data_IF_767499061583
#
_entry.id   IF_767499061583
#
_cell.length_a   1.000
_cell.length_b   1.000
_cell.length_c   1.000
_cell.angle_alpha   90.00
_cell.angle_beta   90.00
_cell.angle_gamma   90.00
#
_symmetry.space_group_name_H-M   'P 1'
#
loop_
_entity.id
_entity.type
_entity.pdbx_description
1 polymer ?
#
# COMPACT_ATOMS: atom_id res chain seq x y z
N UNK A 1 17.17 15.28 16.63
CA UNK A 1 16.57 14.43 15.38
C UNK A 1 15.05 14.55 15.53
N UNK A 2 14.20 14.76 14.41
CA UNK A 2 13.04 14.41 14.04
C UNK A 2 12.30 12.75 14.15
N UNK A 3 12.23 12.26 15.04
CA UNK A 3 11.65 10.84 14.34
C UNK A 3 10.25 11.00 14.03
N UNK A 4 10.38 10.45 12.51
CA UNK A 4 9.06 10.19 11.77
C UNK A 4 8.19 8.99 12.41
N UNK A 5 7.18 9.60 13.17
CA UNK A 5 5.97 8.45 13.64
C UNK A 5 5.51 7.92 12.48
N UNK A 6 5.56 6.28 12.27
CA UNK A 6 4.34 5.63 11.01
C UNK A 6 3.59 5.05 12.13
N UNK A 7 2.45 4.95 11.57
CA UNK A 7 1.53 4.14 12.09
C UNK A 7 1.15 3.16 10.86
N UNK A 8 1.61 2.00 11.58
CA UNK A 8 1.52 0.35 10.81
C UNK A 8 0.44 0.03 10.25
N UNK A 9 -0.31 -0.13 9.14
CA UNK A 9 -1.50 -0.48 8.64
C UNK A 9 -1.55 -1.66 7.95
N UNK A 10 -2.04 -3.15 8.33
CA UNK A 10 -2.17 -4.63 8.19
C UNK A 10 -2.65 -5.18 7.28
N UNK A 11 -2.83 -4.67 5.87
CA UNK A 11 -4.29 -5.63 5.09
C UNK A 11 -4.15 -6.95 5.05
N UNK A 12 -5.24 -7.79 5.77
CA UNK A 12 -5.41 -9.14 6.37
C UNK A 12 -6.33 -9.44 5.11
N UNK A 13 -6.03 -11.05 4.62
CA UNK A 13 -6.37 -11.63 3.51
C UNK A 13 -6.42 -10.82 1.71
N UNK A 14 -7.11 -11.67 1.32
CA UNK A 14 -6.54 -11.28 -0.06
C UNK A 14 -6.75 -10.02 -0.34
N UNK A 15 -5.80 -9.28 -1.46
CA UNK A 15 -6.13 -7.42 -1.74
C UNK A 15 -6.28 -8.34 -3.20
N UNK A 16 -7.63 -8.54 -3.45
CA UNK A 16 -7.76 -9.31 -4.90
C UNK A 16 -8.75 -8.02 -5.75
N UNK A 17 -9.34 -8.02 -6.88
CA UNK A 17 -10.45 -7.19 -7.20
C UNK A 17 -11.52 -7.37 -6.65
N UNK A 18 -11.97 -8.65 -6.00
CA UNK A 18 -12.83 -8.88 -5.21
C UNK A 18 -13.02 -7.95 -3.88
N UNK A 19 -12.00 -8.31 -2.95
CA UNK A 19 -12.30 -6.95 -2.06
C UNK A 19 -10.90 -5.85 -1.38
N UNK A 20 -10.31 -5.99 -2.79
CA UNK A 20 -9.65 -4.18 -2.85
C UNK A 20 -10.48 -3.44 -2.61
N UNK A 21 -11.52 -3.04 -2.88
CA UNK A 21 -12.30 -1.84 -2.72
C UNK A 21 -13.09 -1.67 -0.84
N UNK A 22 -12.46 -2.82 0.16
CA UNK A 22 -12.84 -3.05 1.52
C UNK A 22 -12.12 -2.26 2.10
N UNK A 23 -10.55 -2.73 1.47
CA UNK A 23 -9.33 -2.31 2.05
C UNK A 23 -9.27 -0.92 1.66
N UNK A 24 -8.85 -0.25 0.80
CA UNK A 24 -8.44 0.67 -0.10
C UNK A 24 -9.54 2.02 0.65
N UNK A 25 -10.46 2.12 0.67
CA UNK A 25 -11.18 2.94 1.97
C UNK A 25 -10.48 3.37 3.54
N UNK A 26 -9.82 2.41 3.72
CA UNK A 26 -9.66 2.27 5.03
C UNK A 26 -8.30 3.06 4.84
N UNK A 27 -7.00 2.41 4.13
CA UNK A 27 -6.16 2.66 3.25
C UNK A 27 -5.74 4.66 3.81
N UNK A 28 -6.73 4.93 2.72
CA UNK A 28 -6.93 5.72 2.10
C UNK A 28 -7.07 7.25 3.14
N UNK A 29 -8.09 6.91 4.23
CA UNK A 29 -8.50 7.68 5.61
C UNK A 29 -6.84 7.65 6.25
N UNK A 30 -5.89 6.45 6.73
CA UNK A 30 -4.78 6.37 7.11
C UNK A 30 -3.98 7.16 6.66
N UNK A 31 -3.53 7.61 5.40
CA UNK A 31 -2.81 7.98 4.57
C UNK A 31 -2.71 8.84 4.39
N UNK A 32 -3.91 9.72 4.56
CA UNK A 32 -3.79 11.56 4.25
C UNK A 32 -4.08 11.65 5.56
N UNK A 33 -4.17 11.33 6.79
CA UNK A 33 -4.25 11.98 8.41
C UNK A 33 -2.45 11.60 8.91
N UNK A 34 -2.26 10.47 8.31
CA UNK A 34 -0.97 9.94 9.37
C UNK A 34 0.38 9.27 8.44
N UNK A 35 1.66 9.35 8.46
CA UNK A 35 2.64 8.86 7.77
C UNK A 35 2.30 7.01 8.20
N UNK A 36 2.22 5.88 7.11
CA UNK A 36 1.84 5.03 7.14
C UNK A 36 3.05 4.13 6.71
N UNK A 37 3.24 3.23 7.22
CA UNK A 37 4.11 1.95 7.03
C UNK A 37 3.01 1.09 6.86
N UNK A 38 2.90 0.27 5.67
CA UNK A 38 1.47 -0.94 4.57
C UNK A 38 1.97 -1.85 5.31
N UNK A 39 2.29 -2.77 5.56
CA UNK A 39 2.57 -4.04 6.16
C UNK A 39 1.84 -5.34 5.79
N UNK A 40 2.21 -5.78 4.80
CA UNK A 40 1.55 -6.66 3.83
C UNK A 40 1.66 -8.88 4.27
N UNK A 41 2.55 -8.57 5.64
CA UNK A 41 2.77 -9.50 5.97
C UNK A 41 1.54 -10.50 6.59
N UNK A 42 0.21 -9.85 6.83
CA UNK A 42 -0.84 -10.46 6.24
C UNK A 42 -2.01 -10.91 5.52
N UNK A 43 -1.47 -10.73 4.47
CA UNK A 43 -1.74 -11.02 2.90
C UNK A 43 -1.78 -11.94 2.80
N UNK A 44 -2.34 -12.59 2.00
CA UNK A 44 -3.00 -14.24 1.50
C UNK A 44 -2.63 -14.03 0.09
N UNK A 45 -3.56 -12.98 -0.75
CA UNK A 45 -3.48 -13.45 -2.12
C UNK A 45 -2.80 -11.78 -2.52
N UNK A 46 -2.96 -12.00 -3.50
CA UNK A 46 -2.64 -10.82 -4.40
C UNK A 46 -2.87 -10.65 -5.77
N UNK A 47 -3.63 -9.89 -6.65
CA UNK A 47 -3.71 -9.70 -8.09
C UNK A 47 -3.17 -8.37 -8.61
N UNK A 48 -3.18 -7.62 -10.07
CA UNK A 48 -3.09 -6.78 -10.24
C UNK A 48 -3.59 -5.68 -9.91
N UNK A 49 -5.28 -5.74 -9.34
CA UNK A 49 -5.52 -4.35 -8.33
C UNK A 49 -5.29 -4.17 -7.20
N UNK A 50 -4.21 -4.27 -6.55
CA UNK A 50 -3.27 -3.98 -5.48
C UNK A 50 -2.59 -3.46 -5.90
N UNK A 51 -2.05 -3.25 -7.23
CA UNK A 51 -1.31 -1.88 -7.35
C UNK A 51 -1.89 -0.68 -7.92
N UNK A 52 -3.16 -0.78 -8.38
CA UNK A 52 -3.99 0.11 -8.63
C UNK A 52 -4.41 0.62 -7.30
N UNK A 53 -4.48 -0.07 -6.29
CA UNK A 53 -4.94 0.64 -4.52
C UNK A 53 -3.71 1.14 -4.02
N UNK A 54 -2.51 0.48 -4.26
CA UNK A 54 -0.94 1.62 -4.20
C UNK A 54 -1.16 2.52 -4.73
N UNK A 55 -1.32 2.79 -6.16
CA UNK A 55 -0.97 4.06 -7.14
C UNK A 55 -1.87 5.19 -5.86
N UNK A 56 -3.38 4.49 -5.81
CA UNK A 56 -4.28 5.72 -4.66
C UNK A 56 -3.71 6.17 -3.91
N UNK A 57 -3.41 5.27 -2.66
CA UNK A 57 -2.62 5.36 -1.92
C UNK A 57 -1.60 6.65 -1.61
N UNK A 58 -0.53 6.19 -2.55
CA UNK A 58 0.53 7.08 -3.05
C UNK A 58 -0.28 8.44 -3.16
N UNK A 59 -1.28 8.60 -4.44
CA UNK A 59 -1.46 9.77 -4.63
C UNK A 59 -2.60 10.48 -3.26
N UNK A 60 -3.23 9.96 -2.26
CA UNK A 60 -3.53 10.68 -1.30
C UNK A 60 -2.57 10.81 -0.46
N UNK A 61 -1.74 9.80 -0.42
CA UNK A 61 0.02 10.33 0.77
C UNK A 61 0.22 11.82 0.29
N UNK A 62 0.88 11.99 -0.86
CA UNK A 62 1.31 13.63 -1.76
C UNK A 62 0.40 14.52 -1.37
N UNK A 63 -0.49 13.98 -1.89
CA UNK A 63 -1.98 15.22 -1.76
C UNK A 63 -2.02 15.71 -0.34
N UNK A 64 -1.68 14.67 0.82
CA UNK A 64 -1.66 15.44 2.18
C UNK A 64 -0.46 15.89 2.61
N UNK A 65 0.49 15.33 2.19
CA UNK A 65 1.95 15.70 2.00
C UNK A 65 2.25 14.96 3.43
N UNK A 66 2.01 13.59 3.40
CA UNK A 66 2.20 12.19 4.15
C UNK A 66 3.26 11.35 3.72
N UNK A 67 4.18 10.96 4.29
CA UNK A 67 4.54 9.43 3.68
C UNK A 67 3.95 8.42 3.91
N UNK A 68 4.28 7.30 2.89
CA UNK A 68 4.06 6.16 2.70
C UNK A 68 5.47 5.09 2.69
N UNK A 69 4.86 4.10 3.66
CA UNK A 69 6.58 2.96 2.85
C UNK A 69 5.75 2.07 3.07
N UNK A 70 6.13 0.89 2.97
CA UNK A 70 6.27 -0.73 2.89
C UNK A 70 6.88 -1.54 3.44
N UNK A 71 6.24 -2.10 3.83
CA UNK A 71 7.37 -3.45 4.27
C UNK A 71 6.76 -5.38 3.89
N UNK A 72 7.37 -6.18 3.97
CA UNK A 72 7.15 -7.54 3.70
C UNK A 72 6.29 -7.68 1.83
N UNK A 73 6.49 -6.55 1.86
CA UNK A 73 6.10 -6.53 0.19
C UNK A 73 6.72 -8.48 -1.08
N UNK A 74 4.89 -9.17 -0.46
CA UNK A 74 5.06 -10.22 -1.38
C UNK A 74 5.39 -10.12 -2.70
N UNK A 75 6.13 -11.68 -3.05
CA UNK A 75 7.46 -11.49 -4.61
C UNK A 75 6.48 -11.54 -5.36
N UNK A 76 5.39 -11.86 -5.25
CA UNK A 76 4.07 -11.77 -6.57
C UNK A 76 3.76 -10.61 -6.77
N UNK A 77 3.80 -9.53 -6.14
CA UNK A 77 2.95 -8.24 -5.72
C UNK A 77 4.50 -7.38 -6.59
N UNK A 78 5.64 -7.76 -6.20
CA UNK A 78 6.69 -6.95 -6.94
C UNK A 78 6.59 -7.97 -8.30
N UNK A 79 6.69 -8.65 -8.78
CA UNK A 79 6.70 -9.44 -10.13
C UNK A 79 5.83 -8.86 -10.99
N UNK A 80 4.51 -8.32 -10.41
CA UNK A 80 3.40 -7.79 -10.92
C UNK A 80 4.01 -6.08 -11.40
N UNK A 81 4.51 -5.64 -10.30
CA UNK A 81 4.59 -4.58 -10.57
C UNK A 81 6.13 -3.74 -11.78
N UNK A 82 7.26 -5.00 -11.67
CA UNK A 82 7.76 -5.37 -12.58
C UNK A 82 7.30 -5.03 -13.84
N UNK A 83 6.60 -6.43 -14.15
CA UNK A 83 5.81 -6.57 -15.33
C UNK A 83 5.03 -5.42 -15.82
N UNK A 84 4.44 -4.46 -14.92
CA UNK A 84 3.53 -3.15 -15.51
C UNK A 84 4.65 -1.94 -15.09
N UNK A 85 6.04 -2.21 -15.47
CA UNK A 85 6.60 -0.75 -15.02
C UNK A 85 6.15 -0.10 -14.69
N UNK A 86 5.54 -0.10 -13.01
CA UNK A 86 5.01 0.16 -11.56
C UNK A 86 6.48 0.02 -10.71
N UNK A 87 7.19 -0.93 -10.84
CA UNK A 87 8.11 -0.92 -9.53
C UNK A 87 8.75 0.11 -8.86
N UNK A 88 8.73 1.32 -9.31
CA UNK A 88 8.97 2.32 -8.35
C UNK A 88 7.95 2.88 -7.56
N UNK A 89 6.56 2.28 -7.16
CA UNK A 89 5.85 2.58 -6.57
C UNK A 89 6.24 2.04 -4.86
N UNK A 90 7.12 0.91 -4.87
CA UNK A 90 7.45 0.64 -3.66
C UNK A 90 9.25 1.56 -3.35
N UNK A 91 9.30 2.18 -3.94
CA UNK A 91 10.85 3.25 -3.37
C UNK A 91 10.17 4.54 -2.66
#
# INVERSE_FOLDING_TARGET
MIQLNFQTFKPKGAIVINTVNNIVGEGSSLVRQNNVLIDFSETTEIDSSALAMILQWKRDAEAAKKQLSFSHIPANLRTLAELYGVAFLFK
#
